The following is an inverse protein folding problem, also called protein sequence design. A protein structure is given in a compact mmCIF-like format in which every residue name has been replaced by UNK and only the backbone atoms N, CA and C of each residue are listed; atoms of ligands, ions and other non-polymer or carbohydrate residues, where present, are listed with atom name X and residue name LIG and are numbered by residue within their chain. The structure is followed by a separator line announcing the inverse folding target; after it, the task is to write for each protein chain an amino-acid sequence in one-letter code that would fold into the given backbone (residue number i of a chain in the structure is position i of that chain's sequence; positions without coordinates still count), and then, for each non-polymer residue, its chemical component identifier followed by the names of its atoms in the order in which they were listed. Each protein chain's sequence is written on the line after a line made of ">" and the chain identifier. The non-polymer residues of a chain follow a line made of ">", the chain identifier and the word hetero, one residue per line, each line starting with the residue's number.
data_IF_121118691416
#
_entry.id   IF_121118691416
#
_cell.length_a   1.000
_cell.length_b   1.000
_cell.length_c   1.000
_cell.angle_alpha   90.00
_cell.angle_beta   90.00
_cell.angle_gamma   90.00
#
_symmetry.space_group_name_H-M   'P 1'
#
loop_
_entity.id
_entity.type
_entity.pdbx_description
1 polymer ?
#
# COMPACT_ATOMS: atom_id res chain seq x y z
N UNK A 1 -24.85 19.43 12.55
CA UNK A 1 -23.11 19.26 12.49
C UNK A 1 -22.92 20.00 11.13
N UNK A 2 -21.89 20.57 11.40
CA UNK A 2 -20.79 20.41 9.61
C UNK A 2 -20.12 19.58 9.77
N UNK A 3 -20.65 19.02 7.91
CA UNK A 3 -19.37 17.73 7.22
C UNK A 3 -18.03 18.14 7.55
N UNK A 4 -17.18 17.37 8.42
CA UNK A 4 -15.65 17.30 8.12
C UNK A 4 -15.37 16.31 7.24
N UNK A 5 -13.97 16.64 6.59
CA UNK A 5 -13.33 16.69 5.38
C UNK A 5 -11.51 16.84 5.16
N UNK A 6 -10.98 15.87 4.90
CA UNK A 6 -9.76 15.80 4.90
C UNK A 6 -8.58 14.75 4.29
N UNK A 7 -7.55 15.29 4.07
CA UNK A 7 -6.14 14.18 3.17
C UNK A 7 -5.31 13.95 4.69
N UNK A 8 -5.06 11.82 4.94
CA UNK A 8 -4.07 11.94 5.22
C UNK A 8 -3.05 11.02 5.02
N UNK A 9 -1.74 11.25 4.94
CA UNK A 9 -1.00 10.65 4.17
C UNK A 9 -0.10 9.47 5.43
N UNK A 10 0.25 8.38 4.99
CA UNK A 10 0.20 7.51 5.97
C UNK A 10 2.14 7.10 5.29
N UNK A 11 3.22 7.58 6.13
CA UNK A 11 4.58 7.47 5.56
C UNK A 11 4.88 6.46 6.76
N UNK A 12 6.14 5.60 6.44
CA UNK A 12 6.96 5.23 7.18
C UNK A 12 7.89 3.84 6.52
N UNK A 13 8.67 3.39 7.06
CA UNK A 13 9.28 2.95 6.81
C UNK A 13 8.71 1.18 5.76
N UNK A 14 9.27 0.31 5.09
CA UNK A 14 8.75 -0.81 4.45
C UNK A 14 8.46 -1.67 5.86
N UNK A 15 7.31 -2.33 5.18
CA UNK A 15 6.92 -3.57 6.55
C UNK A 15 6.41 -3.33 7.71
N UNK A 16 6.20 -1.50 7.92
CA UNK A 16 6.03 -1.66 9.59
C UNK A 16 4.28 -1.03 9.51
N UNK A 17 3.42 -1.78 8.69
CA UNK A 17 1.91 -1.87 8.90
C UNK A 17 1.13 -0.88 8.05
N UNK A 18 1.57 -0.22 6.95
CA UNK A 18 0.74 1.03 6.42
C UNK A 18 -0.73 0.33 6.06
N UNK A 19 -0.26 -0.54 4.89
CA UNK A 19 -1.37 -0.79 4.00
C UNK A 19 -2.41 -2.13 4.86
N UNK A 20 -1.66 -2.84 6.04
CA UNK A 20 -2.20 -3.56 7.02
C UNK A 20 -3.24 -2.45 7.91
N UNK A 21 -2.98 -1.45 8.37
CA UNK A 21 -3.71 -0.67 8.76
C UNK A 21 -4.97 0.01 7.93
N UNK A 22 -4.55 0.93 6.82
CA UNK A 22 -5.34 1.15 5.78
C UNK A 22 -6.17 -0.21 5.27
N UNK A 23 -6.36 -1.18 5.15
CA UNK A 23 -7.11 -2.08 5.04
C UNK A 23 -8.03 -2.55 6.06
N UNK A 24 -7.65 -2.27 7.88
CA UNK A 24 -8.38 -2.72 8.47
C UNK A 24 -9.30 -1.25 8.39
N UNK A 25 -8.79 -0.19 8.89
CA UNK A 25 -9.98 1.04 8.64
C UNK A 25 -11.01 1.13 7.27
N UNK A 26 -10.53 0.43 6.23
CA UNK A 26 -11.48 -0.02 4.82
C UNK A 26 -12.69 -0.65 5.14
N UNK A 27 -12.32 -1.68 6.14
CA UNK A 27 -13.05 -2.86 6.26
C UNK A 27 -12.88 -4.32 5.30
N UNK A 28 -12.11 -3.44 4.27
CA UNK A 28 -11.75 -4.59 3.23
C UNK A 28 -10.30 -4.62 2.67
N UNK A 29 -10.06 -5.39 1.83
CA UNK A 29 -8.45 -5.32 0.94
C UNK A 29 -8.56 -4.34 -0.53
N UNK A 30 -8.04 -3.23 -0.49
CA UNK A 30 -7.80 -2.48 -1.14
C UNK A 30 -5.81 -2.02 -1.22
N UNK A 31 -5.58 -2.45 -0.58
CA UNK A 31 -3.95 -2.60 -0.53
C UNK A 31 -3.20 -3.63 -0.66
N UNK A 32 -2.73 -4.26 -0.99
CA UNK A 32 -1.91 -5.62 -1.06
C UNK A 32 -0.62 -5.57 0.37
N UNK A 33 -0.85 -6.86 1.23
CA UNK A 33 0.05 -7.16 2.29
C UNK A 33 0.99 -8.07 1.74
N UNK A 34 2.57 -7.70 1.77
CA UNK A 34 3.40 -8.81 2.56
C UNK A 34 4.31 -8.49 3.32
N UNK A 35 5.08 -9.53 3.41
CA UNK A 35 6.43 -9.30 4.38
C UNK A 35 7.59 -8.80 3.44
N UNK A 36 7.52 -8.78 2.27
CA UNK A 36 8.21 -8.13 1.19
C UNK A 36 8.47 -6.79 1.74
N UNK A 37 9.84 -6.28 1.34
CA UNK A 37 10.36 -4.16 0.95
C UNK A 37 9.25 -4.39 -0.42
N UNK A 38 9.03 -2.89 -1.08
CA UNK A 38 8.38 -2.63 -2.04
C UNK A 38 6.96 -3.58 -2.47
N UNK A 39 6.28 -3.73 -1.32
CA UNK A 39 5.32 -4.68 -1.30
C UNK A 39 3.93 -3.27 -2.37
N UNK A 40 4.02 -1.60 -1.73
CA UNK A 40 3.50 -0.72 -2.25
C UNK A 40 4.00 -0.06 -2.71
N UNK A 41 3.64 0.14 -4.04
CA UNK A 41 4.46 1.07 -5.31
C UNK A 41 4.45 2.23 -5.44
N UNK A 42 2.37 1.82 -5.71
CA UNK A 42 1.85 3.24 -5.55
C UNK A 42 1.23 3.86 -5.09
N UNK A 43 1.13 4.99 -5.16
CA UNK A 43 0.26 5.49 -3.56
C UNK A 43 -1.20 4.80 -3.60
N UNK A 44 -1.99 4.76 -3.07
CA UNK A 44 -3.25 3.82 -2.33
C UNK A 44 -3.95 4.60 -2.03
N UNK A 45 -5.15 5.65 -2.63
CA UNK A 45 -6.05 6.28 -1.93
C UNK A 45 -7.04 5.25 -1.16
N UNK A 46 -7.67 5.20 0.27
CA UNK A 46 -8.56 5.21 0.73
C UNK A 46 -9.55 5.95 1.45
N UNK A 47 -11.16 5.85 0.80
CA UNK A 47 -11.88 6.61 1.03
C UNK A 47 -12.53 6.18 2.46
N UNK A 48 -12.47 7.15 3.43
CA UNK A 48 -13.51 6.53 4.53
C UNK A 48 -14.37 7.59 4.78
N UNK A 49 -15.92 7.23 4.46
CA UNK A 49 -17.12 8.22 4.59
C UNK A 49 -18.07 7.60 5.66
N UNK A 50 -18.50 8.05 6.85
CA UNK A 50 -19.13 8.22 7.35
C UNK A 50 -20.46 9.65 6.95
N UNK A 51 -21.59 9.73 7.92
CA UNK A 51 -22.82 10.88 7.64
C UNK A 51 -22.08 12.00 7.83
N UNK A 52 -20.69 12.50 8.83
CA UNK A 52 -20.27 13.14 9.40
C UNK A 52 -19.04 13.96 8.73
N UNK A 53 -18.41 13.16 8.38
CA UNK A 53 -17.10 13.09 7.87
C UNK A 53 -16.69 12.48 6.44
N UNK A 54 -15.28 12.79 5.97
CA UNK A 54 -14.74 11.75 5.31
C UNK A 54 -13.43 12.07 5.40
N UNK A 55 -12.33 10.96 5.33
CA UNK A 55 -11.16 10.91 5.57
C UNK A 55 -10.39 10.28 4.28
N UNK A 56 -9.53 11.00 3.64
CA UNK A 56 -9.12 10.34 2.66
C UNK A 56 -7.49 9.74 2.89
N UNK A 57 -7.45 8.52 3.20
CA UNK A 57 -6.08 7.92 3.60
C UNK A 57 -5.20 7.62 2.02
N UNK A 58 -4.00 8.15 2.30
CA UNK A 58 -2.93 7.62 1.35
C UNK A 58 -2.54 7.14 1.45
N UNK A 59 -1.98 5.80 1.45
CA UNK A 59 -0.77 4.55 2.24
C UNK A 59 -0.18 5.16 1.18
N UNK A 60 1.68 4.97 1.64
CA UNK A 60 2.88 5.88 0.39
C UNK A 60 3.17 4.19 0.34
N UNK A 61 4.22 3.50 -0.71
CA UNK A 61 5.23 3.45 -0.85
C UNK A 61 6.19 3.68 0.29
N UNK A 62 6.63 2.43 0.80
CA UNK A 62 7.58 2.54 1.91
C UNK A 62 8.95 3.30 1.64
N UNK A 63 9.68 4.22 2.38
CA UNK A 63 10.67 5.11 2.65
C UNK A 63 11.95 4.05 2.92
N UNK A 64 12.84 4.25 2.28
CA UNK A 64 14.27 2.86 1.74
C UNK A 64 15.23 4.14 0.93
N UNK A 65 16.45 3.65 0.78
CA UNK A 65 17.52 4.52 -0.03
C UNK A 65 16.80 3.90 -1.35
N UNK A 66 16.96 4.18 -2.37
CA UNK A 66 17.05 3.76 -3.50
C UNK A 66 18.34 3.08 -4.24
N UNK A 67 17.62 2.02 -5.29
CA UNK A 67 18.78 1.70 -6.11
C UNK A 67 18.51 1.03 -7.52
N UNK A 68 17.27 1.97 -7.62
CA UNK A 68 16.69 1.54 -9.03
C UNK A 68 15.67 2.67 -9.50
N UNK A 69 15.15 3.28 -10.59
CA UNK A 69 14.60 4.14 -10.99
C UNK A 69 13.21 4.20 -10.27
N UNK A 70 12.89 2.92 -10.68
CA UNK A 70 11.60 2.56 -9.79
C UNK A 70 11.49 2.42 -7.91
N UNK A 71 13.02 2.74 -7.61
CA UNK A 71 12.96 3.08 -6.42
C UNK A 71 12.90 4.38 -5.68
N UNK A 72 13.28 5.58 -7.01
CA UNK A 72 13.59 6.62 -7.23
C UNK A 72 12.06 7.17 -7.37
N UNK A 73 11.18 6.69 -7.67
CA UNK A 73 9.73 6.76 -8.55
C UNK A 73 9.17 6.51 -7.05
N UNK A 74 9.37 5.54 -6.69
CA UNK A 74 8.50 5.25 -5.16
C UNK A 74 8.67 6.22 -3.88
N UNK A 75 10.23 6.36 -3.62
CA UNK A 75 10.45 7.62 -2.77
C UNK A 75 10.03 8.81 -3.62
N UNK A 76 10.05 9.46 -4.56
CA UNK A 76 9.53 10.78 -4.60
C UNK A 76 8.00 10.59 -4.44
N UNK A 77 7.18 9.60 -4.91
CA UNK A 77 6.06 9.64 -4.87
C UNK A 77 5.50 9.58 -3.04
N UNK A 78 6.19 9.32 -2.37
CA UNK A 78 5.62 9.51 -1.20
C UNK A 78 5.99 10.37 -0.20
N UNK A 79 7.08 11.05 -0.91
CA UNK A 79 7.13 12.77 -0.37
C UNK A 79 6.61 13.86 -1.04
N UNK A 80 6.50 13.68 -2.13
CA UNK A 80 4.80 14.30 -3.12
C UNK A 80 3.85 15.05 -2.29
N UNK A 81 3.71 13.71 -1.67
CA UNK A 81 2.58 13.58 -1.22
C UNK A 81 2.13 14.58 -0.22
N UNK A 82 3.38 14.94 0.96
CA UNK A 82 3.24 15.98 2.52
C UNK A 82 3.06 17.23 1.35
N UNK A 83 2.80 17.49 0.34
CA UNK A 83 2.63 18.90 0.08
C UNK A 83 1.08 19.12 -0.55
N UNK A 84 0.02 18.13 -0.06
CA UNK A 84 -1.32 17.89 -0.64
C UNK A 84 -2.13 17.05 0.48
N UNK A 85 -1.65 17.05 2.10
CA UNK A 85 -2.44 16.52 2.98
C UNK A 85 -2.75 17.57 4.08
N UNK A 86 -3.37 17.11 4.83
CA UNK A 86 -3.70 18.35 6.25
C UNK A 86 -3.14 17.20 6.88
N UNK A 87 -3.07 16.03 7.26
CA UNK A 87 -2.08 15.29 8.39
C UNK A 87 -1.55 14.48 7.74
N UNK A 88 -0.52 13.63 8.27
CA UNK A 88 0.77 12.79 8.11
C UNK A 88 0.61 11.62 9.19
N UNK A 89 0.35 10.63 9.20
CA UNK A 89 0.65 9.47 10.03
C UNK A 89 2.09 9.05 9.90
N UNK A 90 2.89 9.10 10.74
CA UNK A 90 4.20 8.55 10.47
C UNK A 90 4.50 7.02 11.02
N UNK A 91 4.37 6.13 10.61
CA UNK A 91 4.27 4.83 11.32
C UNK A 91 5.37 4.69 11.34
N UNK A 92 5.76 3.56 12.40
CA UNK A 92 6.48 3.24 13.02
C UNK A 92 6.69 1.91 14.00
N UNK A 93 7.41 0.90 13.70
CA UNK A 93 6.74 -0.85 14.41
C UNK A 93 7.46 -0.43 15.53
N UNK A 94 6.59 -1.55 16.97
CA UNK A 94 7.03 -1.46 18.04
C UNK A 94 8.11 -2.35 18.59
N UNK A 95 8.35 -3.68 16.91
CA UNK A 95 8.85 -4.49 17.58
C UNK A 95 10.36 -4.68 16.95
N UNK A 96 10.80 -3.24 16.26
CA UNK A 96 12.10 -2.76 15.98
C UNK A 96 12.63 -1.61 16.44
N UNK A 97 13.69 -1.32 16.80
CA UNK A 97 14.23 0.01 17.29
C UNK A 97 14.66 0.98 15.95
N UNK A 98 14.21 1.98 16.47
CA UNK A 98 14.80 3.19 15.40
C UNK A 98 15.75 3.39 14.79
N UNK A 99 15.60 3.34 13.69
CA UNK A 99 17.24 3.28 12.84
C UNK A 99 17.01 4.46 11.74
N UNK A 100 17.94 4.59 10.91
CA UNK A 100 18.82 5.73 10.23
C UNK A 100 17.27 5.76 8.39
N UNK A 101 16.64 4.48 9.09
CA UNK A 101 15.26 5.22 7.67
C UNK A 101 14.28 5.97 8.49
N UNK A 102 14.28 5.74 9.75
CA UNK A 102 13.33 6.60 10.83
C UNK A 102 14.06 7.90 10.57
N UNK A 103 15.20 8.04 10.68
CA UNK A 103 15.96 9.66 11.13
C UNK A 103 16.00 10.26 9.43
N UNK A 104 15.99 9.83 8.67
CA UNK A 104 15.59 10.37 7.46
C UNK A 104 14.29 10.90 6.72
N UNK A 105 13.03 10.14 7.76
CA UNK A 105 11.68 10.49 7.35
C UNK A 105 11.49 11.56 8.58
N UNK A 106 12.00 11.54 9.60
CA UNK A 106 11.81 12.57 10.68
C UNK A 106 11.91 13.98 10.16
N UNK A 107 13.55 14.17 9.22
CA UNK A 107 14.02 15.65 8.99
C UNK A 107 13.33 16.03 7.68
N UNK A 108 12.82 15.02 7.03
CA UNK A 108 11.95 15.08 6.10
C UNK A 108 10.56 15.94 6.65
N UNK A 109 10.03 15.10 7.45
CA UNK A 109 8.70 15.58 8.14
C UNK A 109 8.65 16.78 8.93
N UNK A 110 10.22 16.90 9.40
CA UNK A 110 10.70 18.58 10.15
C UNK A 110 10.25 19.52 8.87
N UNK A 111 11.09 19.29 7.65
CA UNK A 111 10.70 20.56 7.24
C UNK A 111 9.08 20.39 6.16
N UNK A 112 8.50 19.70 5.96
CA UNK A 112 7.06 19.95 5.37
C UNK A 112 6.32 20.42 6.01
N UNK A 113 6.23 21.01 7.89
CA UNK A 113 5.60 22.25 8.35
C UNK A 113 3.68 21.67 7.81
N UNK A 114 4.09 19.84 8.17
CA UNK A 114 2.46 19.72 8.08
C UNK A 114 2.17 18.65 9.82
N UNK A 115 0.69 18.79 10.54
CA UNK A 115 1.10 18.37 11.69
C UNK A 115 1.29 16.29 11.18
N UNK A 116 2.01 16.05 11.99
CA UNK A 116 2.57 14.46 12.21
C UNK A 116 1.80 14.12 13.41
N UNK A 117 1.27 13.32 13.25
CA UNK A 117 0.86 11.61 14.34
C UNK A 117 1.84 10.15 14.33
N UNK A 118 2.47 10.14 15.64
CA UNK A 118 3.04 9.00 15.33
C UNK A 118 2.78 8.30 15.47
N UNK A 119 2.19 7.21 14.98
CA UNK A 119 1.66 5.53 15.17
C UNK A 119 2.44 4.46 15.53
N UNK A 120 3.03 4.15 16.67
CA UNK A 120 3.57 2.78 17.21
C UNK A 120 2.71 1.76 17.02
N UNK A 121 2.96 1.02 15.96
CA UNK A 121 2.47 -0.18 14.99
C UNK A 121 3.38 -1.53 16.01
N UNK A 122 2.07 -2.08 15.76
CA UNK A 122 2.38 -4.10 16.14
C UNK A 122 2.94 -4.10 17.54
N UNK A 123 1.93 -3.12 18.38
CA UNK A 123 2.30 -3.79 20.14
C UNK A 123 1.84 -4.55 20.69
N UNK A 124 1.25 -5.72 19.69
CA UNK A 124 0.59 -7.30 19.98
C UNK A 124 1.96 -7.79 20.11
N UNK A 125 3.19 -7.50 19.88
CA UNK A 125 4.69 -8.21 19.73
C UNK A 125 5.26 -7.91 20.85
N UNK A 126 5.19 -6.68 21.50
CA UNK A 126 6.12 -5.96 22.43
C UNK A 126 5.55 -6.32 24.02
N UNK A 127 6.29 -6.65 24.81
CA UNK A 127 5.73 -5.96 26.32
C UNK A 127 5.76 -4.35 26.28
N UNK A 128 4.90 -4.48 27.42
CA UNK A 128 4.58 -2.67 27.50
C UNK A 128 5.65 -2.15 28.19
N UNK A 129 7.19 -2.42 28.75
CA UNK A 129 8.11 -1.58 29.11
C UNK A 129 8.81 -1.38 27.57
N UNK A 130 8.89 -2.59 26.90
CA UNK A 130 9.73 -1.99 25.58
C UNK A 130 9.19 -1.15 24.32
N UNK A 131 7.45 -1.06 24.70
CA UNK A 131 6.45 0.04 24.03
C UNK A 131 7.06 1.30 24.33
N UNK A 132 7.16 1.40 25.93
CA UNK A 132 7.75 2.78 26.13
C UNK A 132 8.75 2.98 26.29
N UNK A 133 9.82 2.22 26.36
CA UNK A 133 11.04 2.70 25.76
C UNK A 133 11.34 3.71 24.12
N UNK A 134 10.11 2.45 23.60
CA UNK A 134 10.08 2.78 21.91
C UNK A 134 9.38 4.41 21.96
N UNK A 135 8.35 4.62 22.55
CA UNK A 135 7.96 5.73 22.75
C UNK A 135 8.72 6.88 22.73
N UNK A 136 9.06 6.78 23.84
CA UNK A 136 10.59 7.78 24.39
C UNK A 136 11.39 7.95 23.79
N UNK A 137 12.04 7.13 22.90
CA UNK A 137 13.24 7.42 21.79
C UNK A 137 12.51 8.18 20.35
N UNK A 138 11.46 7.80 20.31
CA UNK A 138 10.69 8.64 19.12
C UNK A 138 10.07 10.18 19.70
N UNK A 139 9.52 10.29 20.84
CA UNK A 139 8.63 11.53 21.35
C UNK A 139 9.48 12.82 21.09
N UNK A 140 10.96 12.50 21.45
CA UNK A 140 12.09 13.62 21.26
C UNK A 140 12.72 14.21 19.97
N UNK A 141 12.32 13.50 19.05
CA UNK A 141 12.84 13.68 18.05
C UNK A 141 12.18 14.77 16.98
N UNK A 142 11.21 15.06 17.34
CA UNK A 142 10.02 16.45 16.77
C UNK A 142 8.68 16.50 17.12
N UNK A 143 8.38 17.69 17.54
CA UNK A 143 6.60 17.92 18.04
C UNK A 143 6.21 17.07 17.16
N UNK A 144 5.31 15.96 17.74
CA UNK A 144 4.69 14.93 17.58
C UNK A 144 3.11 15.66 17.93
N UNK A 145 1.48 15.94 17.24
CA UNK A 145 1.24 16.20 17.71
C UNK A 145 0.29 15.04 18.35
N UNK A 146 0.18 14.08 18.54
CA UNK A 146 0.00 12.88 19.44
C UNK A 146 0.66 11.87 18.92
N UNK A 147 0.75 11.07 20.21
CA UNK A 147 1.43 9.50 19.75
C UNK A 147 0.51 8.57 20.02
N UNK A 148 0.09 7.68 19.09
CA UNK A 148 -0.52 6.37 19.44
C UNK A 148 -0.14 5.20 19.04
N UNK A 149 -0.37 4.29 20.18
CA UNK A 149 0.18 2.86 19.54
C UNK A 149 -0.79 1.92 19.53
N UNK A 150 -0.57 1.31 18.54
CA UNK A 150 -2.13 0.48 18.16
C UNK A 150 -1.35 -0.85 17.44
N UNK A 151 -2.15 -2.04 17.35
CA UNK A 151 -1.47 -3.13 16.69
C UNK A 151 -2.80 -2.98 15.11
N UNK A 152 -2.38 -2.77 13.97
CA UNK A 152 -3.33 -2.67 13.09
C UNK A 152 -3.88 -4.50 12.72
N UNK A 153 -3.33 -5.43 12.75
CA UNK A 153 -3.40 -6.29 12.29
C UNK A 153 -4.70 -7.35 13.24
N UNK A 154 -4.57 -6.47 14.95
CA UNK A 154 -6.15 -7.03 15.64
C UNK A 154 -6.47 -5.78 16.11
N UNK A 155 -6.37 -5.11 15.43
CA UNK A 155 -7.82 -3.60 15.57
C UNK A 155 -7.24 -2.63 16.82
N UNK A 156 -6.44 -3.31 17.47
CA UNK A 156 -6.43 -2.33 19.00
C UNK A 156 -6.05 -1.14 18.90
N UNK A 157 -6.89 0.17 19.52
CA UNK A 157 -6.50 1.43 19.33
C UNK A 157 -6.90 2.01 18.09
N UNK A 158 -6.92 1.05 16.40
CA UNK A 158 -7.16 1.84 15.49
C UNK A 158 -8.50 2.77 15.46
N UNK A 159 -9.82 2.55 16.14
CA UNK A 159 -10.65 3.34 16.30
C UNK A 159 -10.41 4.78 17.10
N UNK A 160 -9.57 4.33 18.23
CA UNK A 160 -9.12 5.22 18.51
C UNK A 160 -8.05 6.55 17.42
N UNK A 161 -7.45 5.67 16.80
CA UNK A 161 -6.36 6.86 15.84
C UNK A 161 -7.63 7.48 14.85
N UNK A 162 -8.78 6.47 14.36
CA UNK A 162 -9.51 7.28 13.42
C UNK A 162 -10.62 8.69 14.10
N UNK A 163 -10.80 8.46 15.62
CA UNK A 163 -11.41 9.90 16.12
C UNK A 163 -10.61 10.69 16.79
N UNK A 164 -9.34 10.88 17.09
CA UNK A 164 -8.04 11.52 16.80
C UNK A 164 -8.38 12.38 15.70
N UNK A 165 -8.02 11.76 14.32
CA UNK A 165 -8.21 12.21 13.17
C UNK A 165 -9.15 12.98 12.99
N UNK A 166 -10.29 12.50 13.44
CA UNK A 166 -11.98 13.40 13.27
C UNK A 166 -11.88 14.82 13.66
N UNK A 167 -11.60 14.27 14.94
CA UNK A 167 -11.73 15.69 16.05
C UNK A 167 -10.37 16.73 15.30
N UNK A 168 -9.49 16.17 14.51
CA UNK A 168 -8.40 17.38 14.15
C UNK A 168 -8.86 17.85 12.43
N UNK A 169 -9.71 17.22 12.06
CA UNK A 169 -10.67 17.56 10.57
C UNK A 169 -11.18 18.95 10.77
N UNK A 170 -11.36 19.79 9.56
CA UNK A 170 -11.35 21.03 9.57
C UNK A 170 -12.88 20.85 8.46
N UNK A 171 -13.67 21.76 8.85
CA UNK A 171 -15.14 21.85 8.20
C UNK A 171 -14.77 21.60 6.59
N UNK A 172 -15.40 20.89 5.77
CA UNK A 172 -15.19 20.71 4.19
C UNK A 172 -16.72 20.18 3.77
N UNK A 173 -16.49 19.89 2.27
CA UNK A 173 -17.19 19.11 1.94
C UNK A 173 -16.68 17.74 1.54
N UNK A 174 -17.64 17.03 0.90
CA UNK A 174 -17.48 15.67 0.76
C UNK A 174 -16.66 15.65 -0.76
N UNK A 175 -15.56 15.33 -0.57
CA UNK A 175 -14.80 15.15 -1.93
C UNK A 175 -14.94 14.14 -3.15
N UNK A 176 -15.64 12.94 -2.48
CA UNK A 176 -16.04 11.72 -3.05
C UNK A 176 -16.80 10.99 -2.95
N UNK A 177 -18.07 10.45 -3.79
CA UNK A 177 -19.28 9.59 -3.44
C UNK A 177 -19.13 8.80 -2.25
N UNK A 178 -19.93 8.79 -1.10
CA UNK A 178 -20.12 7.87 -0.38
C UNK A 178 -20.10 6.37 -0.44
N UNK A 179 -20.28 5.81 -1.25
CA UNK A 179 -19.75 4.47 -1.93
C UNK A 179 -18.27 4.16 -2.17
N UNK A 180 -17.53 5.42 -2.93
CA UNK A 180 -16.46 5.16 -3.63
C UNK A 180 -15.52 4.78 -2.16
N UNK A 181 -14.67 4.05 -2.01
CA UNK A 181 -13.88 3.29 -0.95
C UNK A 181 -11.89 3.21 -1.63
N UNK A 182 -12.10 4.15 -3.32
CA UNK A 182 -10.60 4.03 -3.64
C UNK A 182 -10.89 4.46 -4.92
N UNK A 183 -10.28 5.67 -5.35
CA UNK A 183 -10.05 6.31 -6.94
C UNK A 183 -9.51 5.34 -7.83
N UNK A 184 -8.42 4.28 -7.41
CA UNK A 184 -7.82 3.11 -8.23
C UNK A 184 -9.28 2.57 -8.59
N UNK A 185 -9.03 2.20 -10.32
CA UNK A 185 -9.68 1.33 -11.59
C UNK A 185 -9.72 0.31 -10.83
N UNK A 186 -10.49 -0.75 -11.17
CA UNK A 186 -10.45 -2.51 -10.80
C UNK A 186 -8.76 -3.08 -11.22
N UNK A 187 -8.90 -3.09 -12.48
CA UNK A 187 -7.78 -3.06 -13.13
C UNK A 187 -6.44 -3.17 -12.49
N UNK A 188 -6.07 -2.19 -12.03
CA UNK A 188 -4.97 -2.12 -11.06
C UNK A 188 -4.98 -3.03 -9.68
N UNK A 189 -6.38 -2.52 -8.83
CA UNK A 189 -6.39 -3.91 -7.82
C UNK A 189 -6.15 -4.92 -8.16
N UNK A 190 -6.50 -5.72 -9.22
CA UNK A 190 -6.61 -6.92 -10.17
C UNK A 190 -5.25 -7.40 -10.05
N UNK A 191 -4.22 -6.48 -10.75
CA UNK A 191 -2.99 -6.42 -11.23
C UNK A 191 -2.01 -6.65 -9.74
N UNK A 192 -2.53 -5.93 -8.60
CA UNK A 192 -1.77 -5.94 -7.38
C UNK A 192 -2.35 -6.75 -6.88
N UNK A 193 -3.66 -7.49 -6.74
CA UNK A 193 -3.77 -9.00 -6.28
C UNK A 193 -2.93 -10.26 -7.03
N UNK A 194 -2.59 -10.38 -7.73
CA UNK A 194 -1.58 -10.91 -9.15
C UNK A 194 -0.39 -11.07 -7.80
N UNK A 195 0.29 -9.58 -8.22
CA UNK A 195 1.43 -9.47 -7.52
C UNK A 195 1.52 -9.83 -6.68
N UNK A 196 0.45 -9.42 -5.75
CA UNK A 196 0.66 -9.96 -3.74
C UNK A 196 1.31 -11.55 -4.00
N UNK A 197 0.34 -12.20 -5.01
CA UNK A 197 0.27 -13.82 -4.90
C UNK A 197 1.75 -13.92 -5.53
N UNK A 198 2.21 -13.51 -6.41
CA UNK A 198 4.32 -13.67 -6.98
C UNK A 198 4.99 -13.62 -5.39
N UNK A 199 4.67 -12.75 -4.65
CA UNK A 199 5.38 -12.00 -3.80
C UNK A 199 5.50 -12.90 -2.56
N UNK A 200 4.00 -13.23 -2.40
CA UNK A 200 4.06 -14.73 -1.31
C UNK A 200 4.60 -15.80 -1.44
N UNK A 201 5.02 -15.98 -2.98
CA UNK A 201 4.80 -17.59 -3.20
C UNK A 201 6.74 -17.23 -3.74
N UNK A 202 7.08 -16.07 -3.88
CA UNK A 202 8.32 -16.23 -4.36
C UNK A 202 9.41 -15.49 -3.17
N UNK A 203 10.98 -15.94 -3.32
CA UNK A 203 12.05 -15.34 -2.62
C UNK A 203 12.58 -14.57 -2.86
N UNK A 204 13.72 -14.23 -2.39
CA UNK A 204 15.07 -13.51 -3.09
C UNK A 204 15.10 -12.39 -4.09
N UNK A 205 14.87 -12.20 -5.46
CA UNK A 205 15.43 -11.03 -6.01
C UNK A 205 13.80 -10.68 -6.66
N UNK A 206 13.14 -12.00 -7.04
CA UNK A 206 11.75 -12.12 -7.80
C UNK A 206 10.71 -11.26 -7.34
N UNK A 207 10.70 -11.11 -5.78
CA UNK A 207 9.62 -9.65 -5.21
C UNK A 207 9.91 -8.53 -5.69
N UNK A 208 10.97 -7.89 -6.06
CA UNK A 208 11.82 -7.23 -6.18
C UNK A 208 11.63 -6.74 -8.20
N UNK A 209 11.55 -7.68 -8.76
CA UNK A 209 11.78 -7.50 -10.01
C UNK A 209 10.41 -7.91 -11.04
N UNK A 210 9.15 -8.29 -10.37
CA UNK A 210 8.06 -8.44 -11.16
C UNK A 210 7.40 -7.15 -11.22
N UNK A 211 6.11 -6.91 -12.20
CA UNK A 211 5.15 -6.45 -12.15
C UNK A 211 4.31 -6.95 -12.61
N UNK A 212 3.16 -6.23 -12.60
CA UNK A 212 1.93 -7.22 -13.37
C UNK A 212 1.17 -6.20 -13.96
N UNK A 213 0.30 -6.75 -15.14
CA UNK A 213 -0.32 -5.78 -16.44
C UNK A 213 -1.72 -6.67 -16.73
N UNK A 214 -2.63 -5.55 -16.47
CA UNK A 214 -3.62 -6.55 -16.96
C UNK A 214 -3.83 -5.88 -18.26
N UNK A 215 -3.83 -6.87 -19.32
CA UNK A 215 -3.72 -6.34 -20.73
C UNK A 215 -5.74 -6.65 -21.39
N UNK A 216 -6.51 -7.09 -20.47
CA UNK A 216 -7.79 -7.22 -20.87
C UNK A 216 -8.58 -7.28 -19.97
N UNK A 217 -9.96 -6.76 -19.65
CA UNK A 217 -10.69 -7.44 -18.93
C UNK A 217 -11.97 -6.72 -19.12
N UNK A 218 -12.75 -8.13 -19.03
CA UNK A 218 -14.21 -7.97 -19.99
C UNK A 218 -15.02 -9.15 -19.63
N UNK A 219 -16.22 -8.62 -19.09
CA UNK A 219 -17.47 -9.43 -18.82
C UNK A 219 -17.83 -10.35 -20.46
N UNK A 220 -18.12 -11.28 -19.86
CA UNK A 220 -18.14 -12.49 -21.11
C UNK A 220 -19.41 -12.44 -21.08
N UNK A 221 -20.75 -12.08 -22.31
CA UNK A 221 -22.14 -12.29 -22.17
C UNK A 221 -22.74 -13.50 -22.40
N UNK A 222 -22.11 -14.49 -22.84
CA UNK A 222 -22.58 -16.22 -22.78
C UNK A 222 -22.46 -16.94 -21.27
N UNK A 223 -21.06 -16.67 -20.44
CA UNK A 223 -21.02 -16.84 -18.93
C UNK A 223 -21.15 -16.58 -18.20
N UNK A 224 -21.54 -15.20 -18.50
CA UNK A 224 -21.21 -14.58 -17.79
C UNK A 224 -20.55 -13.85 -16.63
N UNK A 225 -19.36 -14.37 -17.01
CA UNK A 225 -18.03 -14.63 -16.03
C UNK A 225 -17.25 -12.90 -16.10
N UNK A 226 -16.57 -12.68 -15.60
CA UNK A 226 -15.24 -11.74 -16.14
C UNK A 226 -14.22 -12.26 -16.14
N UNK A 227 -13.83 -12.22 -17.81
CA UNK A 227 -12.77 -12.96 -18.12
C UNK A 227 -11.21 -11.86 -18.47
N UNK A 228 -10.47 -12.06 -17.23
CA UNK A 228 -9.93 -11.23 -17.14
C UNK A 228 -7.82 -11.82 -17.80
N UNK A 229 -7.27 -11.44 -18.09
CA UNK A 229 -6.14 -11.16 -18.82
C UNK A 229 -5.05 -10.49 -18.11
N UNK A 230 -4.21 -11.26 -17.14
CA UNK A 230 -3.17 -10.34 -16.56
C UNK A 230 -1.56 -10.92 -17.26
N UNK A 231 -0.45 -10.43 -17.46
CA UNK A 231 0.66 -10.38 -17.64
C UNK A 231 2.21 -10.17 -16.52
N UNK A 232 2.52 -11.28 -15.88
CA UNK A 232 3.71 -11.32 -14.96
C UNK A 232 4.63 -10.67 -16.12
N UNK A 233 5.34 -9.56 -15.44
CA UNK A 233 6.32 -9.22 -16.36
C UNK A 233 7.73 -9.21 -14.94
N UNK A 234 8.75 -9.71 -15.50
CA UNK A 234 10.21 -10.38 -15.00
C UNK A 234 11.34 -9.22 -15.73
N UNK A 235 12.39 -9.62 -15.16
CA UNK A 235 13.85 -9.04 -15.88
C UNK A 235 14.58 -10.13 -16.54
N UNK A 236 14.30 -11.47 -16.15
CA UNK A 236 14.94 -12.53 -16.65
C UNK A 236 14.68 -13.99 -17.36
N UNK A 237 14.86 -14.34 -17.70
CA UNK A 237 14.63 -15.98 -17.91
C UNK A 237 14.58 -17.38 -16.84
N UNK A 238 15.08 -16.48 -16.45
CA UNK A 238 15.51 -17.76 -14.74
C UNK A 238 14.51 -17.46 -14.09
N UNK A 239 13.90 -16.16 -13.92
CA UNK A 239 12.97 -15.75 -12.88
C UNK A 239 11.96 -16.06 -13.47
N UNK A 240 11.56 -16.19 -14.80
CA UNK A 240 10.58 -16.59 -15.68
C UNK A 240 9.87 -18.08 -15.41
N UNK A 241 11.46 -18.99 -15.61
CA UNK A 241 11.60 -20.39 -15.26
C UNK A 241 10.84 -20.32 -14.38
N UNK A 242 10.61 -19.84 -12.75
CA UNK A 242 10.92 -19.99 -11.26
C UNK A 242 8.63 -19.56 -11.13
N UNK A 243 8.65 -18.40 -12.05
CA UNK A 243 7.19 -18.12 -11.56
C UNK A 243 6.21 -19.37 -11.98
N UNK A 244 6.73 -19.84 -13.52
CA UNK A 244 5.88 -20.63 -14.35
C UNK A 244 5.88 -22.35 -13.33
N UNK A 245 7.23 -22.51 -12.90
CA UNK A 245 6.97 -23.99 -12.01
C UNK A 245 7.52 -25.32 -13.13
N UNK A 246 7.66 -26.42 -12.73
CA UNK A 246 7.78 -27.79 -13.23
C UNK A 246 6.11 -27.72 -13.92
N UNK A 247 5.79 -27.96 -14.82
CA UNK A 247 4.63 -28.37 -15.48
C UNK A 247 3.54 -26.52 -15.53
N UNK A 248 4.06 -25.47 -15.49
CA UNK A 248 3.07 -24.87 -15.03
C UNK A 248 2.45 -24.62 -13.58
N UNK A 249 3.07 -25.67 -12.72
CA UNK A 249 2.56 -25.77 -11.53
C UNK A 249 2.33 -24.16 -10.44
N UNK A 250 3.36 -23.71 -10.33
CA UNK A 250 3.30 -22.40 -9.66
C UNK A 250 2.39 -21.44 -10.46
N UNK A 251 2.60 -21.29 -11.37
CA UNK A 251 1.60 -20.31 -12.14
C UNK A 251 0.04 -20.24 -11.93
N UNK A 252 -0.10 -21.67 -12.15
CA UNK A 252 -1.82 -22.40 -11.71
C UNK A 252 -1.96 -22.12 -10.42
N UNK A 253 -0.53 -22.13 -9.48
CA UNK A 253 -1.40 -21.63 -7.83
C UNK A 253 -1.46 -20.05 -7.61
N UNK A 254 -0.29 -19.47 -8.19
CA UNK A 254 -0.34 -17.44 -8.36
C UNK A 254 -1.92 -17.70 -8.97
N UNK A 255 -2.24 -18.10 -10.10
CA UNK A 255 -3.55 -17.84 -10.39
C UNK A 255 -5.08 -18.17 -10.02
N UNK A 256 -4.80 -19.06 -8.99
CA UNK A 256 -5.77 -20.24 -8.35
C UNK A 256 -5.93 -18.77 -7.00
N UNK A 257 -4.71 -18.31 -6.39
CA UNK A 257 -5.07 -17.82 -4.63
C UNK A 257 -5.46 -16.66 -5.28
N UNK A 258 -4.52 -15.59 -6.35
CA UNK A 258 -5.33 -14.68 -7.11
C UNK A 258 -6.72 -14.60 -7.37
N UNK A 259 -7.05 -15.43 -8.19
CA UNK A 259 -8.64 -15.29 -8.59
C UNK A 259 -9.82 -15.10 -7.38
N UNK A 260 -9.79 -16.06 -6.56
CA UNK A 260 -10.00 -16.33 -4.96
C UNK A 260 -10.29 -14.84 -4.73
N UNK A 261 -9.03 -13.89 -4.55
CA UNK A 261 -9.55 -12.60 -3.69
C UNK A 261 -9.79 -11.59 -4.93
N UNK A 262 -9.85 -11.48 -6.02
CA UNK A 262 -10.18 -10.72 -6.99
C UNK A 262 -11.95 -11.11 -7.44
N UNK A 263 -12.33 -12.56 -6.95
CA UNK A 263 -14.31 -12.99 -7.08
C UNK A 263 -14.46 -12.24 -5.64
N UNK A 264 -13.96 -12.50 -4.53
CA UNK A 264 -14.30 -11.41 -3.33
C UNK A 264 -14.29 -10.28 -3.86
N UNK A 265 -13.79 -9.11 -4.38
CA UNK A 265 -13.68 -7.91 -4.62
C UNK A 265 -14.72 -7.35 -5.41
N UNK A 266 -14.41 -8.09 -6.53
CA UNK A 266 -15.94 -7.80 -7.94
C UNK A 266 -16.89 -8.32 -7.28
N UNK A 267 -17.34 -9.06 -6.50
CA UNK A 267 -18.61 -10.13 -6.44
C UNK A 267 -18.89 -11.16 -7.22
N UNK A 268 -18.05 -10.78 -8.50
CA UNK A 268 -18.57 -11.17 -9.63
C UNK A 268 -17.49 -13.19 -9.75
N UNK A 269 -17.97 -13.83 -10.27
CA UNK A 269 -17.32 -14.86 -11.13
C UNK A 269 -16.46 -14.86 -12.26
N UNK A 270 -15.03 -14.86 -11.91
CA UNK A 270 -13.33 -15.00 -13.00
C UNK A 270 -12.91 -15.95 -13.46
N UNK A 271 -12.91 -15.82 -15.06
CA UNK A 271 -11.90 -16.48 -15.30
C UNK A 271 -10.49 -15.65 -15.88
N UNK A 272 -9.02 -16.10 -14.79
CA UNK A 272 -8.12 -15.62 -15.20
C UNK A 272 -7.11 -16.23 -15.50
N UNK A 273 -6.65 -16.08 -16.73
CA UNK A 273 -5.36 -16.27 -17.51
C UNK A 273 -4.23 -15.41 -17.25
N UNK A 274 -3.28 -16.40 -16.55
CA UNK A 274 -1.87 -15.70 -16.38
C UNK A 274 -0.50 -15.98 -17.51
N UNK A 275 0.10 -14.78 -17.84
CA UNK A 275 1.12 -14.83 -18.66
C UNK A 275 2.46 -14.16 -17.89
N UNK A 276 3.50 -15.02 -18.63
CA UNK A 276 4.71 -14.44 -17.68
C UNK A 276 5.92 -14.16 -19.32
N UNK A 277 6.03 -12.99 -19.18
CA UNK A 277 7.27 -12.32 -19.98
C UNK A 277 8.38 -11.59 -19.59
N UNK A 278 9.37 -11.84 -20.22
CA UNK A 278 10.51 -11.23 -19.74
C UNK A 278 10.57 -9.77 -20.53
N UNK A 279 10.80 -8.78 -19.46
CA UNK A 279 11.49 -7.27 -19.73
C UNK A 279 12.73 -7.46 -19.25
N UNK A 280 13.71 -6.91 -19.75
CA UNK A 280 15.09 -7.12 -19.05
C UNK A 280 15.35 -5.07 -18.87
N UNK A 281 15.66 -5.25 -17.62
CA UNK A 281 16.12 -4.28 -17.13
C UNK A 281 14.58 -2.92 -16.79
N UNK A 282 13.67 -3.34 -16.59
CA UNK A 282 12.66 -2.60 -16.64
C UNK A 282 12.88 -1.59 -15.27
N UNK A 283 13.12 -2.21 -14.68
CA UNK A 283 12.74 -0.76 -13.32
C UNK A 283 13.61 0.37 -13.69
N UNK A 284 14.58 -0.04 -14.67
CA UNK A 284 15.81 1.27 -14.77
C UNK A 284 14.76 2.15 -15.87
N UNK A 285 14.16 1.86 -16.94
CA UNK A 285 13.73 2.62 -18.07
C UNK A 285 12.16 3.30 -17.52
N UNK A 286 12.36 4.24 -18.17
CA UNK A 286 11.01 4.59 -17.41
C UNK A 286 10.24 4.92 -18.45
N UNK A 287 10.02 4.78 -19.65
CA UNK A 287 9.04 3.95 -20.56
C UNK A 287 8.39 2.58 -19.93
N UNK A 288 9.33 1.58 -19.67
CA UNK A 288 8.86 0.38 -19.09
C UNK A 288 8.05 0.65 -18.03
N UNK A 289 8.44 1.75 -17.06
CA UNK A 289 7.98 1.83 -15.86
C UNK A 289 6.96 2.67 -16.21
N UNK A 290 6.38 3.64 -16.67
CA UNK A 290 5.27 4.14 -17.41
C UNK A 290 4.01 3.08 -18.09
N UNK A 291 4.30 2.38 -18.78
CA UNK A 291 3.70 1.77 -19.46
C UNK A 291 3.34 -0.01 -18.22
N UNK A 292 3.79 0.29 -17.15
CA UNK A 292 3.52 -0.65 -16.15
C UNK A 292 2.86 -0.25 -14.83
N UNK A 293 2.33 1.24 -15.25
CA UNK A 293 1.41 1.64 -14.40
C UNK A 293 2.19 2.31 -13.45
N UNK A 294 3.72 2.90 -13.64
CA UNK A 294 4.67 3.80 -12.46
C UNK A 294 4.69 4.97 -12.86
N UNK A 295 3.74 5.84 -13.38
CA UNK A 295 3.77 7.20 -13.56
C UNK A 295 3.37 7.80 -12.57
N UNK A 296 3.50 9.60 -12.41
CA UNK A 296 3.95 10.92 -11.84
C UNK A 296 2.92 11.46 -12.24
N UNK A 297 2.22 11.16 -13.55
CA UNK A 297 1.24 11.81 -14.14
C UNK A 297 -0.21 11.23 -13.79
N UNK A 298 0.01 9.73 -13.27
CA UNK A 298 -1.59 9.74 -13.19
C UNK A 298 -2.52 9.70 -11.77
N UNK A 299 -1.62 10.19 -10.50
CA UNK A 299 -2.13 10.18 -9.38
C UNK A 299 -1.63 11.78 -8.86
#
# INVERSE_FOLDING_TARGET
>A
MTFKSGFVAILGRPNVGKSTFLNHVMGQKIAIMSDKAQTTRNKIMGIYTTDKEQIVFIDTPGIHKPKTALGDFMVESAYSTLREVDTVLFMVPADEARGKGDDMIIERLKAAKVPVILVVNKIDKVHPDQLLSQIDDFRNQMDFKEIVPISAIQGNNVSRLVDILSENLDEGFQYFPSDQITDHPERFLVSEMVREKVLHLTREEIPHSVAVVVDSMKRDEETDKVHIRATIMVERDSQKGIIIGKGGAMLKKIGSMARRDIELMLGDKVFLETWVKVKKNWRDKKLDLADFGYNEKEY
#
